data_IF_553560303921
#
_entry.id   IF_553560303921
#
_cell.length_a   1.000
_cell.length_b   1.000
_cell.length_c   1.000
_cell.angle_alpha   90.00
_cell.angle_beta   90.00
_cell.angle_gamma   90.00
#
_symmetry.space_group_name_H-M   'P 1'
#
loop_
_entity.id
_entity.type
_entity.pdbx_description
1 polymer ?
#
# COMPACT_ATOMS: atom_id res chain seq x y z
N UNK A 1 -51.28 69.29 17.12
CA UNK A 1 -52.42 69.37 17.02
C UNK A 1 -52.27 68.74 15.02
N UNK A 2 -52.86 66.99 14.89
CA UNK A 2 -52.76 66.90 14.15
C UNK A 2 -51.51 65.99 13.34
N UNK A 3 -51.02 64.73 13.46
CA UNK A 3 -51.58 63.44 13.03
C UNK A 3 -51.81 62.81 11.75
N UNK A 4 -50.94 61.53 11.10
CA UNK A 4 -51.09 60.68 10.47
C UNK A 4 -50.68 61.12 8.97
N UNK A 5 -50.25 59.78 7.90
CA UNK A 5 -50.07 58.86 8.09
C UNK A 5 -49.27 58.27 6.71
N UNK A 6 -48.44 56.75 6.90
CA UNK A 6 -48.54 55.83 6.05
C UNK A 6 -47.90 55.71 4.52
N UNK A 7 -47.14 55.22 4.01
CA UNK A 7 -47.28 53.62 3.27
C UNK A 7 -46.57 54.02 2.22
N UNK A 8 -45.49 52.86 1.56
CA UNK A 8 -45.77 52.14 0.22
C UNK A 8 -44.82 52.53 -0.46
N UNK A 9 -43.40 51.17 -0.12
CA UNK A 9 -43.52 50.07 -1.74
C UNK A 9 -42.58 50.54 -2.51
N UNK A 10 -41.41 49.52 -3.28
CA UNK A 10 -40.92 49.76 -4.16
C UNK A 10 -39.15 50.31 -4.31
N UNK A 11 -38.48 49.35 -4.22
CA UNK A 11 -38.00 48.00 -5.22
C UNK A 11 -36.71 48.82 -6.15
N UNK A 12 -35.62 48.77 -6.47
CA UNK A 12 -34.81 49.03 -7.11
C UNK A 12 -33.31 49.35 -6.64
N UNK A 13 -32.57 48.56 -6.67
CA UNK A 13 -32.65 47.35 -8.01
C UNK A 13 -30.65 48.28 -8.34
N UNK A 14 -29.70 47.47 -7.84
CA UNK A 14 -28.34 48.61 -7.86
C UNK A 14 -27.11 47.40 -7.37
N UNK A 15 -26.51 46.34 -7.85
CA UNK A 15 -24.83 46.11 -7.96
C UNK A 15 -24.69 45.13 -6.66
N UNK A 16 -25.36 43.83 -6.12
CA UNK A 16 -24.37 43.42 -5.26
C UNK A 16 -23.42 42.41 -6.39
N UNK A 17 -21.95 42.74 -6.12
CA UNK A 17 -21.20 42.05 -7.05
C UNK A 17 -21.17 40.28 -6.93
N UNK A 18 -21.21 39.57 -7.92
CA UNK A 18 -21.24 38.59 -8.10
C UNK A 18 -19.91 37.67 -7.69
N UNK A 19 -18.97 37.86 -6.16
CA UNK A 19 -17.72 37.57 -5.94
C UNK A 19 -18.17 36.00 -5.46
N UNK A 20 -18.94 35.49 -6.27
CA UNK A 20 -19.21 33.77 -4.99
C UNK A 20 -17.87 33.15 -6.69
N UNK A 21 -17.30 33.58 -6.98
CA UNK A 21 -15.59 32.77 -7.44
C UNK A 21 -15.26 31.95 -6.42
N UNK A 22 -15.27 30.96 -5.89
CA UNK A 22 -14.15 30.12 -5.57
C UNK A 22 -13.72 29.33 -5.86
N UNK A 23 -12.12 29.58 -6.54
CA UNK A 23 -11.55 29.12 -7.15
C UNK A 23 -11.58 27.62 -7.23
N UNK A 24 -12.00 26.89 -8.67
CA UNK A 24 -12.23 25.77 -8.80
C UNK A 24 -10.82 25.34 -8.24
N UNK A 25 -11.40 24.36 -7.69
CA UNK A 25 -10.09 23.40 -7.24
C UNK A 25 -9.34 22.92 -8.20
N UNK A 26 -8.39 23.53 -8.12
CA UNK A 26 -7.15 23.46 -9.25
C UNK A 26 -7.64 21.84 -9.45
N UNK A 27 -6.83 21.27 -11.07
CA UNK A 27 -7.02 19.92 -11.30
C UNK A 27 -5.73 19.14 -10.71
N UNK A 28 -5.04 19.99 -10.61
CA UNK A 28 -3.46 19.89 -9.53
C UNK A 28 -3.55 19.17 -7.90
N UNK A 29 -4.86 20.23 -7.73
CA UNK A 29 -5.35 19.44 -5.59
C UNK A 29 -5.88 18.15 -6.07
N UNK A 30 -6.38 17.92 -7.44
CA UNK A 30 -7.29 16.40 -7.31
C UNK A 30 -6.39 15.17 -7.66
N UNK A 31 -5.54 15.78 -7.92
CA UNK A 31 -4.44 14.33 -8.34
C UNK A 31 -2.71 14.71 -7.55
N UNK A 32 -2.86 13.99 -6.20
CA UNK A 32 -1.78 13.92 -5.38
C UNK A 32 -0.60 12.47 -6.50
N UNK A 33 0.92 12.49 -6.91
CA UNK A 33 1.42 11.36 -6.71
C UNK A 33 3.07 11.99 -6.32
N UNK A 34 2.98 10.94 -5.06
CA UNK A 34 3.80 10.70 -4.34
C UNK A 34 5.02 9.81 -4.58
N UNK A 35 6.18 10.13 -5.87
CA UNK A 35 7.04 9.18 -6.17
C UNK A 35 8.35 8.97 -4.68
N UNK A 36 8.33 9.60 -3.94
CA UNK A 36 9.46 8.89 -2.69
C UNK A 36 8.78 7.21 -2.21
N UNK A 37 9.69 6.85 -2.47
CA UNK A 37 9.26 5.53 -1.72
C UNK A 37 9.40 5.11 -0.55
N UNK A 38 8.37 4.79 0.45
CA UNK A 38 8.83 4.71 1.80
C UNK A 38 9.12 3.43 2.47
N UNK A 39 9.42 2.56 1.30
CA UNK A 39 10.22 0.96 1.78
C UNK A 39 11.13 0.93 1.17
N UNK A 40 12.25 0.95 1.00
CA UNK A 40 13.40 0.05 0.26
C UNK A 40 14.08 -1.10 0.66
N UNK A 41 14.21 -2.15 -0.58
CA UNK A 41 14.43 -3.29 -0.42
C UNK A 41 15.40 -3.83 -1.18
N UNK A 42 16.80 -4.63 -0.20
CA UNK A 42 17.67 -5.28 -0.97
C UNK A 42 17.85 -6.78 -1.16
N UNK A 43 17.26 -7.57 -1.75
CA UNK A 43 17.00 -9.01 -1.84
C UNK A 43 18.06 -9.98 -2.29
N UNK A 44 18.96 -10.66 -1.77
CA UNK A 44 19.79 -11.63 -2.14
C UNK A 44 19.59 -12.74 -1.98
N UNK A 45 19.14 -13.37 -3.28
CA UNK A 45 18.82 -15.07 -3.15
C UNK A 45 20.16 -15.92 -4.04
N UNK A 46 19.89 -17.05 -3.32
CA UNK A 46 20.85 -17.91 -3.87
C UNK A 46 19.82 -19.34 -3.72
N UNK A 47 19.79 -19.73 -4.66
CA UNK A 47 19.17 -21.65 -5.21
C UNK A 47 20.03 -22.62 -5.17
N UNK A 48 20.32 -23.13 -4.16
CA UNK A 48 21.12 -24.35 -3.88
C UNK A 48 19.99 -25.67 -3.57
N UNK A 49 20.05 -26.46 -4.41
CA UNK A 49 19.85 -27.99 -3.95
C UNK A 49 18.51 -28.19 -3.79
N UNK A 50 17.35 -27.10 -4.53
CA UNK A 50 15.94 -27.01 -4.52
C UNK A 50 15.87 -26.50 -2.92
N UNK A 51 16.83 -25.90 -2.11
CA UNK A 51 16.32 -24.79 -1.52
C UNK A 51 16.38 -23.08 -1.62
N UNK A 52 15.69 -22.15 -1.39
CA UNK A 52 16.23 -20.51 -1.83
C UNK A 52 16.47 -20.23 -0.33
N UNK A 53 17.60 -19.61 -0.35
CA UNK A 53 18.54 -19.21 1.24
C UNK A 53 18.07 -17.43 0.71
N UNK A 54 18.04 -16.14 1.04
CA UNK A 54 17.47 -15.02 0.79
C UNK A 54 18.11 -14.47 2.29
N UNK A 55 18.68 -13.09 1.67
CA UNK A 55 18.96 -12.19 2.90
C UNK A 55 18.31 -10.97 2.42
N UNK A 56 17.24 -10.58 3.00
CA UNK A 56 17.04 -9.23 3.32
C UNK A 56 17.18 -8.35 3.43
N UNK A 57 17.58 -7.28 3.18
CA UNK A 57 17.92 -6.02 3.93
C UNK A 57 16.55 -4.86 3.42
N UNK A 58 15.94 -4.80 4.68
CA UNK A 58 14.70 -3.89 4.26
C UNK A 58 15.17 -2.13 5.47
N UNK A 59 14.55 -1.33 4.46
CA UNK A 59 14.95 0.14 4.92
C UNK A 59 13.52 0.20 4.97
N UNK A 60 13.10 1.10 6.28
CA UNK A 60 12.23 1.78 6.39
C UNK A 60 12.12 3.35 6.75
N UNK A 61 11.31 4.37 6.05
CA UNK A 61 11.48 5.84 6.76
C UNK A 61 13.03 6.25 6.63
N UNK A 62 12.79 7.12 5.66
CA UNK A 62 14.34 7.70 5.31
C UNK A 62 14.19 8.97 6.49
N UNK A 63 13.67 9.28 7.14
CA UNK A 63 13.80 10.40 8.17
C UNK A 63 14.20 9.68 9.48
N UNK A 64 13.73 8.52 10.00
CA UNK A 64 13.94 7.61 11.23
C UNK A 64 15.61 6.69 11.15
N UNK A 65 15.63 6.42 9.75
CA UNK A 65 16.56 5.21 9.45
C UNK A 65 16.62 3.85 9.82
N UNK A 66 15.14 3.85 10.04
CA UNK A 66 14.72 2.37 10.66
C UNK A 66 15.49 1.54 9.66
N UNK A 67 16.07 0.50 10.22
CA UNK A 67 17.11 -0.96 9.05
C UNK A 67 16.27 -2.20 9.89
N UNK A 68 16.18 -3.19 8.93
CA UNK A 68 15.67 -4.70 9.59
C UNK A 68 16.47 -5.55 8.30
N UNK A 69 17.54 -6.47 9.33
CA UNK A 69 17.91 -7.71 8.17
C UNK A 69 17.12 -8.92 8.49
N UNK A 70 16.65 -9.75 7.16
CA UNK A 70 15.95 -11.10 7.55
C UNK A 70 16.91 -12.14 6.79
N UNK A 71 17.28 -13.11 7.27
CA UNK A 71 17.92 -14.13 6.79
C UNK A 71 16.40 -15.14 6.27
N UNK A 72 16.46 -15.35 4.98
CA UNK A 72 14.82 -16.40 5.00
C UNK A 72 15.43 -17.58 4.09
N UNK A 73 14.59 -18.63 4.70
CA UNK A 73 14.95 -20.09 3.82
C UNK A 73 13.80 -20.29 3.84
N UNK A 74 13.54 -21.06 1.99
CA UNK A 74 12.40 -21.52 2.02
C UNK A 74 12.65 -22.66 0.69
N UNK A 75 11.82 -23.83 0.82
CA UNK A 75 12.02 -24.94 -0.47
C UNK A 75 11.52 -23.81 -1.91
N UNK A 76 11.98 -24.65 -2.72
CA UNK A 76 11.83 -24.10 -4.03
C UNK A 76 10.91 -24.82 -4.95
N UNK A 77 10.82 -26.25 -3.92
CA UNK A 77 9.63 -27.49 -4.70
C UNK A 77 8.74 -27.04 -3.76
N UNK A 78 7.41 -27.46 -5.33
CA UNK A 78 6.17 -27.40 -4.92
C UNK A 78 5.86 -27.98 -3.98
N UNK A 79 6.10 -29.24 -3.09
CA UNK A 79 5.65 -30.51 -2.35
C UNK A 79 6.27 -29.72 -1.17
N UNK A 80 6.80 -28.85 -0.64
CA UNK A 80 7.45 -28.48 0.68
C UNK A 80 7.10 -27.25 0.82
N UNK A 81 6.14 -26.76 1.45
CA UNK A 81 5.10 -25.55 1.87
C UNK A 81 5.54 -24.84 3.44
N UNK A 82 7.11 -24.23 3.45
CA UNK A 82 7.40 -23.71 4.67
C UNK A 82 8.27 -22.56 4.20
N UNK A 83 7.99 -21.57 5.19
CA UNK A 83 9.25 -20.49 4.97
C UNK A 83 9.61 -20.19 6.09
N UNK A 84 10.89 -20.56 6.37
CA UNK A 84 11.84 -19.74 7.75
C UNK A 84 12.08 -18.63 7.61
N UNK A 85 12.21 -18.32 8.74
CA UNK A 85 12.46 -16.64 8.93
C UNK A 85 13.22 -16.19 9.85
N UNK A 86 14.66 -15.50 9.74
CA UNK A 86 15.39 -15.30 11.03
C UNK A 86 15.75 -13.81 10.91
N UNK A 87 15.49 -13.08 11.92
CA UNK A 87 15.53 -11.75 12.20
C UNK A 87 17.25 -11.56 13.35
N UNK A 88 18.05 -11.33 12.76
CA UNK A 88 19.03 -11.12 13.46
C UNK A 88 18.83 -9.90 14.74
N UNK A 89 18.43 -8.85 14.22
CA UNK A 89 18.32 -7.68 14.77
C UNK A 89 17.61 -7.89 16.22
N UNK A 90 16.46 -8.43 16.10
CA UNK A 90 15.73 -9.05 17.09
C UNK A 90 15.46 -10.10 17.65
N UNK A 91 16.66 -10.96 17.79
CA UNK A 91 16.57 -12.26 17.75
C UNK A 91 15.48 -13.22 17.60
N UNK A 92 15.22 -13.33 17.00
CA UNK A 92 13.53 -13.96 16.67
C UNK A 92 13.33 -14.74 15.29
N UNK A 93 13.45 -15.37 15.47
CA UNK A 93 12.91 -17.12 14.99
C UNK A 93 11.51 -17.08 14.45
N UNK A 94 11.20 -17.16 13.24
CA UNK A 94 9.73 -17.82 12.83
C UNK A 94 9.66 -18.97 11.98
N UNK A 95 8.70 -19.85 11.57
CA UNK A 95 8.75 -20.90 10.72
C UNK A 95 6.97 -20.65 10.54
N UNK A 96 7.14 -19.90 9.29
CA UNK A 96 5.42 -20.41 8.54
C UNK A 96 5.28 -21.54 7.39
N UNK A 97 3.80 -21.71 7.55
CA UNK A 97 3.64 -22.32 6.42
C UNK A 97 3.28 -21.97 4.84
N UNK A 98 3.36 -21.93 3.78
CA UNK A 98 2.68 -21.27 2.78
C UNK A 98 1.28 -21.11 2.95
N UNK A 99 0.38 -20.47 2.54
CA UNK A 99 -0.99 -20.01 2.39
C UNK A 99 -1.56 -21.11 1.79
N UNK A 100 -2.22 -22.02 2.75
CA UNK A 100 -3.31 -23.27 2.73
C UNK A 100 -4.35 -22.35 1.98
N UNK A 101 -4.87 -23.01 0.54
CA UNK A 101 -6.36 -22.26 0.37
C UNK A 101 -7.00 -23.47 1.03
N UNK A 102 -8.04 -22.85 2.06
CA UNK A 102 -9.30 -23.28 2.84
C UNK A 102 -10.76 -23.00 1.72
N UNK A 103 -10.07 -22.41 0.95
CA UNK A 103 -11.89 -22.11 -0.12
C UNK A 103 -11.11 -21.58 -1.38
N UNK A 104 -12.26 -21.16 -2.45
CA UNK A 104 -11.70 -20.02 -3.38
C UNK A 104 -10.96 -19.05 -3.47
N UNK A 105 -11.81 -18.28 -1.75
CA UNK A 105 -10.99 -16.94 -1.74
C UNK A 105 -10.17 -17.05 -0.03
N UNK A 106 -9.99 -18.07 0.25
CA UNK A 106 -9.58 -18.15 1.93
C UNK A 106 -8.40 -19.04 1.42
N UNK A 107 -7.88 -17.93 2.05
CA UNK A 107 -6.13 -18.90 2.72
C UNK A 107 -6.14 -18.59 4.16
N UNK A 108 -5.46 -19.26 4.62
CA UNK A 108 -4.67 -19.88 6.12
C UNK A 108 -3.51 -20.39 5.52
N UNK A 109 -2.68 -18.95 6.87
CA UNK A 109 -1.00 -19.23 7.22
C UNK A 109 -1.33 -19.47 8.77
N UNK A 110 -0.33 -20.41 8.37
CA UNK A 110 -0.11 -20.74 10.27
C UNK A 110 1.47 -20.47 10.45
N UNK A 111 2.04 -20.10 11.24
CA UNK A 111 3.16 -20.27 12.32
C UNK A 111 3.98 -20.40 13.29
N UNK A 112 4.94 -20.71 13.34
CA UNK A 112 5.21 -20.71 14.73
C UNK A 112 6.76 -19.62 14.62
N UNK A 113 6.85 -19.04 15.87
CA UNK A 113 7.91 -18.05 15.94
C UNK A 113 8.12 -17.94 18.13
N UNK A 114 9.63 -17.69 18.00
CA UNK A 114 10.07 -17.54 19.27
C UNK A 114 11.12 -16.30 18.82
N UNK A 115 10.85 -15.38 20.05
CA UNK A 115 11.75 -14.37 20.37
C UNK A 115 12.99 -15.24 21.42
N UNK A 116 13.79 -14.82 21.20
CA UNK A 116 15.25 -15.20 22.16
C UNK A 116 14.85 -14.12 22.98
N UNK A 117 15.14 -12.57 22.99
CA UNK A 117 15.17 -11.67 23.85
C UNK A 117 13.73 -11.57 25.23
N UNK A 118 12.78 -12.24 24.77
CA UNK A 118 11.59 -12.30 25.07
C UNK A 118 11.46 -13.72 25.90
N UNK A 119 12.48 -14.42 25.63
CA UNK A 119 12.47 -15.93 25.59
C UNK A 119 10.77 -16.49 25.70
N UNK A 120 10.44 -16.28 24.59
CA UNK A 120 8.62 -16.54 24.88
C UNK A 120 8.50 -17.48 23.28
N UNK A 121 7.83 -18.66 22.91
CA UNK A 121 7.43 -19.03 22.34
C UNK A 121 6.05 -19.05 21.68
N UNK A 122 5.80 -18.24 20.17
CA UNK A 122 4.08 -18.22 20.12
C UNK A 122 3.90 -19.10 18.93
N UNK A 123 2.42 -19.10 18.74
CA UNK A 123 1.97 -19.29 17.65
C UNK A 123 1.08 -18.31 16.94
N UNK A 124 1.44 -17.99 15.47
CA UNK A 124 0.82 -17.29 14.80
C UNK A 124 -0.09 -17.53 13.30
N UNK A 125 -1.33 -17.48 13.11
CA UNK A 125 -1.97 -17.83 12.68
C UNK A 125 -2.88 -16.40 11.68
N UNK A 126 -3.09 -16.61 10.36
CA UNK A 126 -3.60 -15.34 9.24
C UNK A 126 -4.65 -16.39 8.26
N UNK A 127 -5.57 -15.68 8.07
CA UNK A 127 -6.22 -15.89 7.36
C UNK A 127 -6.73 -14.80 6.42
N UNK A 128 -6.43 -14.88 5.19
CA UNK A 128 -6.21 -13.98 4.15
C UNK A 128 -7.33 -14.50 2.85
N UNK A 129 -8.22 -13.11 2.42
CA UNK A 129 -9.46 -13.42 1.33
C UNK A 129 -8.06 -13.04 0.37
N UNK A 130 -8.43 -13.69 -0.86
CA UNK A 130 -8.38 -13.47 -2.42
C UNK A 130 -9.49 -12.48 -2.80
N UNK A 131 -10.39 -12.76 -2.35
CA UNK A 131 -11.68 -11.74 -2.79
C UNK A 131 -11.17 -10.22 -2.80
N UNK A 132 -10.12 -9.85 -2.09
CA UNK A 132 -10.26 -8.38 -2.06
C UNK A 132 -8.79 -7.94 -3.00
N UNK A 133 -9.21 -7.67 -4.73
CA UNK A 133 -8.60 -6.86 -4.38
C UNK A 133 -9.01 -5.41 -3.83
N UNK A 134 -8.12 -4.68 -3.82
CA UNK A 134 -8.45 -3.13 -3.11
C UNK A 134 -9.71 -2.81 -3.49
N UNK A 135 -11.10 -2.08 -3.20
CA UNK A 135 -12.30 -2.25 -3.59
C UNK A 135 -12.34 -1.44 -4.58
N UNK A 136 -13.59 -0.96 -5.01
CA UNK A 136 -13.89 -0.55 -5.91
C UNK A 136 -13.32 1.23 -6.46
N UNK A 137 -12.40 2.18 -5.19
CA UNK A 137 -11.91 3.08 -4.86
C UNK A 137 -10.26 2.62 -4.46
N UNK A 138 -9.33 1.49 -4.89
CA UNK A 138 -7.99 1.60 -4.84
C UNK A 138 -7.34 0.00 -5.39
N UNK A 139 -5.99 0.58 -5.78
CA UNK A 139 -5.56 -0.85 -6.88
C UNK A 139 -3.89 -0.39 -6.03
N UNK A 140 -3.31 -1.69 -5.36
CA UNK A 140 -2.16 -2.28 -4.85
C UNK A 140 -1.87 -3.31 -5.92
N UNK A 141 -0.64 -2.56 -6.68
CA UNK A 141 0.25 -3.57 -7.69
C UNK A 141 1.29 -3.85 -7.23
N UNK A 142 2.41 -4.86 -7.92
CA UNK A 142 4.16 -4.60 -8.27
C UNK A 142 4.00 -4.85 -9.47
N UNK A 143 4.52 -3.91 -10.17
CA UNK A 143 5.42 -4.01 -11.94
C UNK A 143 6.90 -4.59 -10.90
N UNK A 144 7.56 -5.85 -12.00
CA UNK A 144 8.80 -6.05 -11.98
C UNK A 144 9.56 -5.79 -13.48
N UNK A 145 10.21 -5.43 -12.96
CA UNK A 145 11.39 -5.29 -14.56
C UNK A 145 12.60 -5.62 -14.30
N UNK A 146 13.13 -6.63 -15.35
CA UNK A 146 14.22 -7.26 -15.14
C UNK A 146 15.20 -6.72 -16.07
N UNK A 147 16.36 -6.77 -15.56
CA UNK A 147 17.42 -5.87 -16.05
C UNK A 147 18.03 -6.69 -16.83
N UNK A 148 19.20 -7.67 -16.10
CA UNK A 148 19.92 -8.76 -16.65
C UNK A 148 19.46 -10.02 -16.03
N UNK A 149 20.20 -11.26 -16.20
CA UNK A 149 20.34 -12.68 -15.76
C UNK A 149 20.64 -12.23 -14.13
N UNK A 150 19.58 -12.74 -13.22
CA UNK A 150 19.84 -12.60 -11.85
C UNK A 150 19.92 -11.18 -11.26
N UNK A 151 19.11 -10.38 -11.91
CA UNK A 151 18.76 -9.15 -11.14
C UNK A 151 17.81 -8.44 -11.80
N UNK A 152 16.63 -8.05 -10.75
CA UNK A 152 15.50 -7.83 -11.45
C UNK A 152 14.89 -6.67 -9.58
N UNK A 153 14.42 -5.41 -10.47
CA UNK A 153 13.97 -4.37 -9.82
C UNK A 153 12.05 -4.96 -10.04
N UNK A 154 11.50 -4.57 -8.41
CA UNK A 154 10.37 -4.30 -8.06
C UNK A 154 9.65 -3.45 -7.61
N UNK A 155 9.06 -2.49 -8.51
CA UNK A 155 8.53 -1.80 -7.33
C UNK A 155 6.63 -1.90 -7.25
N UNK A 156 6.67 -1.64 -6.19
CA UNK A 156 5.24 -2.02 -5.79
C UNK A 156 4.10 -0.48 -5.43
N UNK A 157 3.53 -0.41 -6.19
CA UNK A 157 2.82 1.27 -6.19
C UNK A 157 1.19 0.47 -5.78
N UNK A 158 0.50 2.22 -5.44
CA UNK A 158 -1.00 2.04 -5.03
C UNK A 158 -1.69 3.33 -5.57
N UNK A 159 -2.81 3.05 -5.90
CA UNK A 159 -3.57 4.25 -6.54
C UNK A 159 -4.85 4.55 -6.09
N UNK A 160 -5.10 5.16 -4.91
CA UNK A 160 -7.06 5.41 -4.45
C UNK A 160 -7.41 6.80 -5.01
N UNK A 161 -8.57 5.95 -5.55
CA UNK A 161 -9.42 7.02 -6.14
C UNK A 161 -10.68 7.55 -5.41
N UNK A 162 -10.65 8.76 -4.80
CA UNK A 162 -11.89 8.78 -3.53
C UNK A 162 -13.03 9.39 -4.75
N UNK A 163 -14.23 8.71 -4.83
CA UNK A 163 -14.97 8.88 -5.66
C UNK A 163 -15.63 10.48 -5.19
N UNK A 164 -16.25 11.15 -5.86
CA UNK A 164 -17.13 12.30 -6.15
C UNK A 164 -18.22 12.19 -5.11
N UNK A 165 -18.08 13.17 -4.30
CA UNK A 165 -19.38 13.78 -2.98
C UNK A 165 -20.50 14.83 -3.51
N UNK A 166 -21.76 14.47 -3.85
CA UNK A 166 -22.65 15.86 -3.80
C UNK A 166 -23.52 15.76 -2.88
N UNK A 167 -23.09 16.76 -1.91
CA UNK A 167 -23.79 17.38 -1.03
C UNK A 167 -25.19 18.81 -1.08
N UNK A 168 -25.71 18.92 -0.53
CA UNK A 168 -26.80 19.98 -0.91
C UNK A 168 -28.22 20.41 -0.09
N UNK A 169 -27.84 21.75 1.37
CA UNK A 169 -28.72 21.41 2.03
C UNK A 169 -29.58 22.91 1.48
N UNK A 170 -31.25 22.55 1.33
CA UNK A 170 -32.59 23.14 1.15
C UNK A 170 -32.53 23.50 2.76
N UNK A 171 -32.94 25.18 2.86
CA UNK A 171 -33.37 25.84 4.27
C UNK A 171 -32.46 26.27 5.11
N UNK A 172 -31.30 25.75 5.36
CA UNK A 172 -30.13 25.64 6.40
C UNK A 172 -29.24 26.93 6.21
N UNK A 173 -29.31 27.54 4.85
CA UNK A 173 -27.90 28.86 4.47
C UNK A 173 -26.78 28.12 3.84
N UNK A 174 -26.85 26.99 3.67
CA UNK A 174 -25.65 25.75 3.24
C UNK A 174 -26.11 26.03 1.36
N UNK A 175 -25.26 25.87 0.53
CA UNK A 175 -25.35 25.98 -0.29
C UNK A 175 -26.72 24.81 -1.07
N UNK A 176 -27.47 25.14 -1.96
CA UNK A 176 -28.73 23.86 -2.85
C UNK A 176 -27.33 23.11 -3.69
N UNK A 177 -26.62 22.81 -4.05
CA UNK A 177 -25.67 21.86 -4.79
C UNK A 177 -24.21 22.45 -4.39
N UNK A 178 -23.40 21.35 -3.79
CA UNK A 178 -21.94 21.78 -3.72
C UNK A 178 -21.85 20.40 -4.32
N UNK A 179 -20.39 19.73 -4.88
CA UNK A 179 -19.77 19.00 -5.44
C UNK A 179 -18.19 18.53 -5.34
N UNK A 180 -17.63 17.82 -4.43
CA UNK A 180 -16.31 17.25 -4.98
C UNK A 180 -15.94 16.68 -5.75
N UNK A 181 -15.20 17.09 -6.69
CA UNK A 181 -14.88 16.00 -7.73
C UNK A 181 -13.84 14.50 -7.48
N UNK A 182 -14.05 14.86 -6.12
CA UNK A 182 -13.04 13.44 -6.11
C UNK A 182 -11.59 13.50 -6.02
N UNK A 183 -10.33 12.47 -5.61
CA UNK A 183 -8.96 12.50 -5.68
C UNK A 183 -8.87 11.42 -6.60
N UNK A 184 -7.33 11.56 -6.64
CA UNK A 184 -6.79 10.65 -7.21
C UNK A 184 -5.39 10.58 -6.50
N UNK A 185 -4.77 9.71 -5.53
CA UNK A 185 -3.95 10.13 -4.51
C UNK A 185 -3.52 8.30 -5.39
N UNK A 186 -1.95 8.49 -6.10
CA UNK A 186 -1.12 7.54 -6.28
C UNK A 186 0.06 7.72 -5.73
N UNK A 187 0.46 6.86 -5.27
CA UNK A 187 1.98 6.55 -4.47
C UNK A 187 3.09 5.26 -5.61
N UNK A 188 4.26 5.31 -4.77
CA UNK A 188 5.03 4.50 -5.18
C UNK A 188 5.11 4.04 -3.33
N UNK A 189 4.71 3.12 -2.99
CA UNK A 189 4.90 2.23 -1.77
C UNK A 189 6.36 1.91 -1.29
N UNK A 190 6.79 1.37 -2.19
CA UNK A 190 7.78 0.07 -1.99
C UNK A 190 8.61 -0.19 -3.27
N UNK A 191 9.95 -0.26 -2.97
CA UNK A 191 11.22 -0.22 -4.25
C UNK A 191 12.19 -2.01 -3.90
N UNK A 192 12.10 -2.74 -4.68
CA UNK A 192 12.67 -4.09 -4.41
C UNK A 192 13.76 -4.14 -5.31
N UNK A 193 15.46 -4.22 -5.09
CA UNK A 193 16.64 -4.55 -5.50
C UNK A 193 16.46 -6.09 -5.44
N UNK A 194 16.60 -7.03 -6.36
CA UNK A 194 16.62 -8.41 -5.99
C UNK A 194 17.66 -8.95 -6.94
N UNK A 195 18.88 -9.44 -5.86
CA UNK A 195 20.07 -10.33 -6.84
C UNK A 195 19.64 -11.60 -6.66
N UNK A 196 19.58 -12.40 -7.67
CA UNK A 196 19.45 -13.71 -7.51
C UNK A 196 20.60 -14.87 -8.41
N UNK A 197 21.43 -15.46 -7.47
CA UNK A 197 22.37 -16.38 -8.05
C UNK A 197 21.39 -17.87 -8.28
N UNK A 198 21.82 -18.01 -9.51
CA UNK A 198 21.37 -19.73 -9.70
C UNK A 198 22.39 -20.65 -10.10
N UNK A 199 22.41 -21.77 -8.87
CA UNK A 199 23.74 -22.09 -9.22
C UNK A 199 23.34 -23.35 -10.45
N UNK A 200 24.08 -23.08 -11.36
CA UNK A 200 23.94 -24.85 -12.65
C UNK A 200 24.60 -25.29 -11.61
N UNK A 201 24.46 -26.57 -10.85
CA UNK A 201 24.91 -27.80 -10.66
C UNK A 201 25.06 -28.61 -12.56
N UNK A 202 26.29 -28.06 -13.11
CA UNK A 202 26.70 -28.69 -14.41
C UNK A 202 26.92 -29.99 -13.85
N UNK A 203 26.50 -30.78 -14.63
CA UNK A 203 26.45 -32.41 -14.39
C UNK A 203 27.75 -31.94 -15.03
N UNK A 204 28.68 -33.49 -14.39
CA UNK A 204 29.97 -33.95 -14.67
C UNK A 204 29.92 -34.27 -16.48
N UNK A 205 30.06 -33.39 -17.36
CA UNK A 205 30.91 -34.55 -18.83
C UNK A 205 31.93 -34.62 -18.51
N UNK A 206 32.35 -36.09 -18.65
CA UNK A 206 33.56 -36.85 -18.65
C UNK A 206 34.07 -36.63 -19.87
#
# INVERSE_FOLDING_TARGET
>A
MATQASGGGGIGGGAVEASGGGEPATLEEAYTINVVPSELFLKFRKELEGLRVGINLEFFNYEVNDYEAKLVLKPTSTDRKWKFMYRPVHGDVQLLSKKIPLTKFLNLQVGIGHSFHLNATGWKWKVSTSLGGDGVSQIRNKTKISFFPGFDLRIGWKAEYILPEIHGGLGTGEPAFNMNYGRLNASIDRIEAILTNTVHCGNGQV
#
